data_IF_599769892766
#
_entry.id   IF_599769892766
#
_cell.length_a   1.000
_cell.length_b   1.000
_cell.length_c   1.000
_cell.angle_alpha   90.00
_cell.angle_beta   90.00
_cell.angle_gamma   90.00
#
_symmetry.space_group_name_H-M   'P 1'
#
loop_
_entity.id
_entity.type
_entity.pdbx_description
1 polymer ?
#
# COMPACT_ATOMS: atom_id res chain seq x y z
N UNK A 1 -15.13 3.15 17.82
CA UNK A 1 -14.16 3.30 16.96
C UNK A 1 -15.25 2.54 15.87
N UNK A 2 -15.50 3.21 15.11
CA UNK A 2 -16.36 1.96 13.28
C UNK A 2 -14.85 1.69 12.96
N UNK A 3 -14.85 -0.03 12.41
CA UNK A 3 -14.31 -0.75 12.02
C UNK A 3 -15.11 -0.90 10.36
N UNK A 4 -14.61 -0.50 9.35
CA UNK A 4 -15.20 -0.74 7.84
C UNK A 4 -14.46 -1.76 7.31
N UNK A 5 -15.20 -2.94 7.27
CA UNK A 5 -14.49 -4.14 6.35
C UNK A 5 -15.44 -4.30 4.75
N UNK A 6 -14.08 -3.86 3.83
CA UNK A 6 -14.58 -4.18 2.39
C UNK A 6 -13.96 -5.36 1.72
N UNK A 7 -14.58 -6.41 1.22
CA UNK A 7 -14.63 -7.39 0.83
C UNK A 7 -14.56 -7.51 -0.78
N UNK A 8 -13.53 -8.01 -1.69
CA UNK A 8 -13.36 -8.14 -2.83
C UNK A 8 -13.09 -9.25 -3.13
N UNK A 9 -13.57 -9.95 -4.09
CA UNK A 9 -13.73 -11.51 -4.90
C UNK A 9 -12.72 -11.17 -5.93
N UNK A 10 -11.33 -11.56 -6.53
CA UNK A 10 -10.62 -11.71 -7.01
C UNK A 10 -10.26 -13.31 -8.12
N UNK A 11 -10.89 -13.19 -8.97
CA UNK A 11 -10.39 -14.52 -9.31
C UNK A 11 -8.95 -14.63 -10.09
N UNK A 12 -8.34 -14.63 -9.50
CA UNK A 12 -6.48 -14.63 -9.93
C UNK A 12 -5.75 -15.87 -8.70
N UNK A 13 -4.28 -15.81 -9.08
CA UNK A 13 -3.43 -16.46 -7.84
C UNK A 13 -3.07 -15.13 -7.10
N UNK A 14 -3.15 -15.86 -5.70
CA UNK A 14 -3.01 -14.96 -5.11
C UNK A 14 -1.55 -14.29 -5.07
N UNK A 15 -0.82 -14.60 -5.54
CA UNK A 15 0.62 -14.60 -6.11
C UNK A 15 0.72 -13.21 -6.99
N UNK A 16 -0.13 -13.09 -7.94
CA UNK A 16 -0.35 -12.18 -8.48
C UNK A 16 -1.07 -10.97 -7.94
N UNK A 17 -2.14 -11.12 -7.05
CA UNK A 17 -2.55 -9.74 -6.19
C UNK A 17 -1.08 -9.65 -5.23
N UNK A 18 -0.83 -10.33 -5.10
CA UNK A 18 0.75 -9.69 -3.70
C UNK A 18 1.86 -9.03 -4.60
N UNK A 19 1.66 -9.84 -5.76
CA UNK A 19 2.89 -9.10 -6.49
C UNK A 19 1.93 -7.50 -6.93
N UNK A 20 0.89 -7.28 -7.40
CA UNK A 20 0.50 -6.07 -7.72
C UNK A 20 0.47 -4.99 -6.44
N UNK A 21 0.45 -5.53 -5.03
CA UNK A 21 0.56 -4.72 -4.13
C UNK A 21 1.88 -4.34 -3.38
N UNK A 22 2.95 -4.94 -4.26
CA UNK A 22 4.28 -5.20 -3.73
C UNK A 22 5.47 -4.51 -4.74
N UNK A 23 5.00 -4.57 -5.78
CA UNK A 23 5.91 -4.49 -6.89
C UNK A 23 5.72 -2.68 -7.19
N UNK A 24 6.82 -2.05 -7.06
CA UNK A 24 6.59 -0.43 -7.51
C UNK A 24 5.95 -0.13 -8.77
N UNK A 25 6.25 -1.27 -9.70
CA UNK A 25 6.07 -1.20 -11.36
C UNK A 25 4.42 -1.61 -11.66
N UNK A 26 3.51 -1.88 -10.54
CA UNK A 26 2.21 -2.35 -10.49
C UNK A 26 1.61 -1.19 -9.48
N UNK A 27 2.47 -0.90 -8.34
CA UNK A 27 1.80 0.50 -7.40
C UNK A 27 1.49 1.27 -7.82
N UNK A 28 2.74 1.81 -9.25
CA UNK A 28 2.41 3.05 -10.00
C UNK A 28 1.28 2.98 -11.01
N UNK A 29 0.85 2.20 -11.16
CA UNK A 29 -0.82 1.98 -11.59
C UNK A 29 -1.75 2.35 -11.02
N UNK A 30 -2.13 1.62 -10.13
CA UNK A 30 -3.44 1.69 -9.32
C UNK A 30 -3.13 3.58 -8.33
N UNK A 31 -1.73 3.33 -7.97
CA UNK A 31 -1.56 4.74 -7.14
C UNK A 31 -1.32 6.12 -8.30
N UNK A 32 -1.68 6.08 -9.01
CA UNK A 32 -1.83 7.55 -9.60
C UNK A 32 -0.62 8.23 -10.47
N UNK A 33 0.43 7.40 -10.60
CA UNK A 33 1.74 7.24 -10.60
C UNK A 33 2.69 7.62 -9.87
N UNK A 34 2.31 7.61 -8.57
CA UNK A 34 3.30 7.91 -7.79
C UNK A 34 4.93 7.03 -7.47
N UNK A 35 5.21 7.55 -7.07
CA UNK A 35 6.94 7.15 -6.57
C UNK A 35 6.69 5.87 -5.55
N UNK A 36 6.86 5.03 -5.65
CA UNK A 36 7.09 4.29 -4.30
C UNK A 36 8.55 3.59 -3.29
N UNK A 37 8.35 4.28 -2.43
CA UNK A 37 9.63 4.38 -1.72
C UNK A 37 9.35 3.23 -0.47
N UNK A 38 9.83 1.76 -0.50
CA UNK A 38 10.07 1.45 1.04
C UNK A 38 11.22 0.21 0.82
N UNK A 39 11.25 0.01 2.01
CA UNK A 39 12.20 -1.32 2.08
C UNK A 39 11.44 -2.90 2.48
N UNK A 40 10.17 -2.26 2.22
CA UNK A 40 9.38 -4.14 2.90
C UNK A 40 9.92 -4.58 3.91
N UNK A 41 10.37 -3.93 4.93
CA UNK A 41 10.58 -4.65 6.17
C UNK A 41 9.36 -4.14 7.03
N UNK A 42 9.32 -5.15 8.11
CA UNK A 42 8.03 -5.15 9.12
C UNK A 42 8.37 -4.26 9.87
N UNK A 43 7.28 -2.92 10.02
CA UNK A 43 7.33 -1.69 10.97
C UNK A 43 8.33 -0.62 9.84
N UNK A 44 8.38 -0.93 8.52
CA UNK A 44 9.29 -0.23 8.19
C UNK A 44 8.00 0.79 7.10
N UNK A 45 8.59 2.66 7.26
CA UNK A 45 7.31 3.47 6.63
C UNK A 45 7.27 3.24 5.26
N UNK A 46 6.17 3.09 4.38
CA UNK A 46 5.92 3.12 3.24
C UNK A 46 5.57 4.62 3.02
N UNK A 47 6.68 5.18 1.89
CA UNK A 47 6.30 7.01 1.01
C UNK A 47 5.40 6.45 0.15
N UNK A 48 4.69 7.09 -0.29
CA UNK A 48 4.28 7.44 -2.23
C UNK A 48 4.42 9.00 -2.13
N UNK A 49 5.31 9.23 -2.79
CA UNK A 49 5.03 10.69 -3.66
C UNK A 49 5.01 10.51 -4.90
N UNK A 50 4.08 11.44 -4.93
CA UNK A 50 3.55 12.30 -6.26
C UNK A 50 3.34 13.64 -6.83
N UNK A 51 3.55 14.00 -7.86
CA UNK A 51 3.60 15.56 -8.26
C UNK A 51 1.99 15.46 -8.70
N UNK A 52 1.04 16.30 -8.08
CA UNK A 52 -0.27 16.97 -8.78
C UNK A 52 -0.17 18.58 -8.85
N UNK A 53 -0.97 19.31 -9.72
CA UNK A 53 -1.10 20.50 -10.34
C UNK A 53 0.30 21.21 -9.76
N UNK A 54 1.33 20.69 -9.90
CA UNK A 54 2.69 21.53 -9.20
C UNK A 54 2.99 21.34 -8.01
N UNK A 55 2.17 20.54 -7.33
CA UNK A 55 2.35 20.44 -5.46
C UNK A 55 2.65 18.47 -5.15
N UNK A 56 3.91 18.56 -4.82
CA UNK A 56 4.77 17.56 -4.07
C UNK A 56 3.44 16.45 -3.12
N UNK A 57 2.91 15.71 -3.29
CA UNK A 57 1.99 14.99 -2.32
C UNK A 57 2.34 13.87 -1.62
N UNK A 58 3.36 13.92 -0.46
CA UNK A 58 3.61 12.75 0.45
C UNK A 58 2.63 12.39 0.99
N UNK A 59 2.15 10.53 0.97
CA UNK A 59 1.61 9.85 1.40
C UNK A 59 2.43 8.88 2.16
N UNK A 60 2.53 8.68 3.85
CA UNK A 60 3.36 8.23 4.83
C UNK A 60 2.48 7.67 5.31
N UNK A 61 2.37 5.99 5.49
CA UNK A 61 2.06 4.69 5.90
C UNK A 61 2.88 4.31 7.01
N UNK A 62 2.61 4.42 7.99
CA UNK A 62 3.85 4.03 9.83
C UNK A 62 3.58 3.14 10.09
N UNK A 63 3.07 1.99 10.09
CA UNK A 63 2.68 0.49 10.53
C UNK A 63 2.21 -0.19 9.11
N UNK A 64 3.03 -1.32 8.64
CA UNK A 64 2.68 -2.45 7.76
C UNK A 64 3.15 -3.40 8.59
N UNK A 65 2.15 -4.55 8.88
CA UNK A 65 2.33 -5.85 8.87
C UNK A 65 2.22 -6.93 8.38
N UNK A 66 3.06 -7.23 7.36
CA UNK A 66 3.09 -8.50 6.63
C UNK A 66 3.30 -10.14 7.54
N UNK A 67 1.77 -10.42 6.98
CA UNK A 67 2.13 -12.12 7.31
C UNK A 67 2.27 -12.88 6.20
N UNK A 68 3.62 -13.03 5.82
CA UNK A 68 4.32 -13.81 4.62
C UNK A 68 3.39 -15.09 4.10
N UNK A 69 3.59 -16.24 5.07
CA UNK A 69 2.71 -17.32 5.47
C UNK A 69 1.08 -17.56 5.33
N UNK A 70 0.47 -16.13 5.57
CA UNK A 70 -0.37 -16.13 5.18
C UNK A 70 -1.62 -14.99 4.02
N UNK A 71 0.05 -14.50 3.19
CA UNK A 71 -0.64 -12.98 2.38
C UNK A 71 -1.77 -12.20 2.85
N UNK A 72 -1.12 -11.93 4.08
CA UNK A 72 -2.24 -11.44 4.75
C UNK A 72 -1.30 -9.68 5.02
N UNK A 73 -1.91 -8.89 4.28
CA UNK A 73 -1.18 -7.03 4.37
C UNK A 73 -2.57 -6.96 5.29
N UNK A 74 -1.94 -6.29 7.05
CA UNK A 74 -2.72 -5.47 7.61
C UNK A 74 -2.27 -4.15 7.63
N UNK A 75 -3.08 -3.15 6.78
CA UNK A 75 -2.13 -1.63 6.83
C UNK A 75 -3.14 -0.56 7.80
N UNK A 76 -2.51 0.18 8.50
CA UNK A 76 -2.70 1.13 9.54
C UNK A 76 -2.97 2.21 9.22
N UNK A 77 -3.87 3.10 8.56
CA UNK A 77 -3.51 4.48 7.73
C UNK A 77 -4.15 5.44 9.27
N UNK A 78 -3.19 5.91 9.85
CA UNK A 78 -3.11 7.18 10.75
C UNK A 78 -3.40 8.32 10.15
N UNK A 79 -4.81 8.69 9.65
CA UNK A 79 -4.83 10.03 9.42
C UNK A 79 -4.42 10.94 10.51
N UNK A 80 -3.65 11.65 10.33
CA UNK A 80 -3.63 13.09 11.54
C UNK A 80 -4.93 14.12 10.73
N UNK A 81 -5.22 14.47 11.68
CA UNK A 81 -5.74 15.55 11.81
C UNK A 81 -4.97 16.82 12.05
#
# INVERSE_FOLDING_TARGET
MAVNISKIKINTAKQKVWDTLTKPEFVKLWQFGSKLQTTWEVDSPIKFINEWEGKIFEQLWNRFRIYANRQIAIFTIRTKT
#
